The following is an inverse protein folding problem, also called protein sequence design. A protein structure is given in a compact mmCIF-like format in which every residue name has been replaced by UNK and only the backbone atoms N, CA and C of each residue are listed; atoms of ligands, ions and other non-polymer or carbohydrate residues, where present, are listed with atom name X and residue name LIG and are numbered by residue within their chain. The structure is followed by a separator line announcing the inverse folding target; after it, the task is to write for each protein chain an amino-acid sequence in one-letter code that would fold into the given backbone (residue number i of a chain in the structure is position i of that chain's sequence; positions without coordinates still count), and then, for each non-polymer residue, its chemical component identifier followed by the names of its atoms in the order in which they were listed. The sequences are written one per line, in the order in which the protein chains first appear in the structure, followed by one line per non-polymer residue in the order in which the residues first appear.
data_IF_522697530248
#
_entry.id   IF_522697530248
#
_cell.length_a   1.000
_cell.length_b   1.000
_cell.length_c   1.000
_cell.angle_alpha   90.00
_cell.angle_beta   90.00
_cell.angle_gamma   90.00
#
_symmetry.space_group_name_H-M   'P 1'
#
loop_
_entity.id
_entity.type
_entity.pdbx_description
1 polymer ?
#
# COMPACT_ATOMS: atom_id res chain seq x y z
N UNK A 1 -36.98 -5.79 -2.87
CA UNK A 1 -36.90 -6.69 -4.35
C UNK A 1 -35.27 -7.82 -4.05
N UNK A 2 -35.46 -9.04 -4.09
CA UNK A 2 -34.27 -9.70 -4.05
C UNK A 2 -33.77 -10.20 -5.45
N UNK A 3 -32.77 -10.03 -6.18
CA UNK A 3 -31.75 -10.56 -7.31
C UNK A 3 -31.33 -11.79 -7.26
N UNK A 4 -31.82 -12.79 -7.72
CA UNK A 4 -31.44 -13.86 -8.21
C UNK A 4 -30.51 -14.18 -8.69
N UNK A 5 -29.58 -14.69 -8.08
CA UNK A 5 -27.83 -14.67 -9.13
C UNK A 5 -27.70 -16.22 -9.58
N UNK A 6 -27.71 -16.44 -10.73
CA UNK A 6 -27.82 -18.67 -10.94
C UNK A 6 -25.90 -18.31 -10.36
N UNK A 7 -25.47 -19.68 -9.58
CA UNK A 7 -23.87 -19.36 -9.85
C UNK A 7 -22.78 -19.29 -11.38
N UNK A 8 -23.50 -19.72 -12.45
CA UNK A 8 -23.27 -19.32 -13.81
C UNK A 8 -22.92 -17.78 -13.97
N UNK A 9 -24.63 -16.61 -13.52
CA UNK A 9 -24.03 -15.19 -13.72
C UNK A 9 -23.35 -14.87 -12.92
N UNK A 10 -23.19 -15.17 -11.56
CA UNK A 10 -22.14 -14.92 -10.38
C UNK A 10 -20.43 -15.30 -11.41
N UNK A 11 -20.15 -16.31 -11.65
CA UNK A 11 -18.72 -16.29 -12.17
C UNK A 11 -18.31 -15.28 -12.92
N UNK A 12 -19.51 -15.32 -14.10
CA UNK A 12 -19.70 -14.48 -15.18
C UNK A 12 -19.09 -12.74 -14.62
N UNK A 13 -20.20 -12.58 -13.73
CA UNK A 13 -19.78 -11.07 -13.41
C UNK A 13 -18.83 -10.56 -12.77
N UNK A 14 -18.34 -12.28 -11.71
CA UNK A 14 -17.02 -11.76 -11.31
C UNK A 14 -15.64 -12.01 -12.58
N UNK A 15 -15.63 -12.64 -13.15
CA UNK A 15 -14.48 -12.77 -14.18
C UNK A 15 -14.81 -11.08 -14.96
N UNK A 16 -15.50 -10.33 -15.86
CA UNK A 16 -15.76 -9.23 -16.09
C UNK A 16 -15.47 -8.42 -15.38
N UNK A 17 -15.90 -8.23 -13.80
CA UNK A 17 -15.82 -7.14 -12.86
C UNK A 17 -13.87 -7.33 -12.67
N UNK A 18 -13.51 -8.28 -12.61
CA UNK A 18 -11.81 -8.21 -12.63
C UNK A 18 -10.66 -8.09 -14.23
N UNK A 19 -11.85 -7.13 -15.50
CA UNK A 19 -11.37 -7.01 -16.93
C UNK A 19 -10.52 -8.35 -17.55
N UNK A 20 -10.92 -9.75 -16.89
CA UNK A 20 -10.27 -10.79 -17.50
C UNK A 20 -11.15 -11.40 -18.93
N UNK A 21 -12.78 -11.15 -18.79
CA UNK A 21 -13.02 -11.16 -20.50
C UNK A 21 -14.13 -9.63 -20.59
N UNK A 22 -13.98 -9.83 -22.24
CA UNK A 22 -14.70 -8.28 -22.77
C UNK A 22 -13.60 -7.61 -23.17
N UNK A 23 -13.69 -6.24 -23.49
CA UNK A 23 -12.73 -5.40 -24.51
C UNK A 23 -11.49 -4.93 -23.15
N UNK A 24 -10.48 -5.05 -23.60
CA UNK A 24 -9.31 -4.43 -23.00
C UNK A 24 -9.79 -3.30 -22.48
N UNK A 25 -8.45 -2.80 -21.73
CA UNK A 25 -8.59 -1.33 -21.70
C UNK A 25 -7.31 -0.44 -22.50
N UNK A 26 -7.35 0.35 -22.99
CA UNK A 26 -6.44 1.25 -23.50
C UNK A 26 -5.06 0.96 -22.90
N UNK A 27 -3.90 0.64 -23.49
CA UNK A 27 -2.24 0.39 -22.95
C UNK A 27 -1.94 2.02 -22.69
N UNK A 28 -3.01 2.89 -21.71
CA UNK A 28 -2.56 4.04 -21.47
C UNK A 28 -2.45 4.31 -19.66
N UNK A 29 -1.94 5.37 -18.96
CA UNK A 29 -2.73 5.62 -17.71
C UNK A 29 -3.93 5.70 -17.66
N UNK A 30 -4.64 6.19 -18.04
CA UNK A 30 -5.76 6.13 -18.20
C UNK A 30 -6.99 4.82 -17.81
N UNK A 31 -6.33 3.88 -19.16
CA UNK A 31 -6.57 2.55 -18.94
C UNK A 31 -6.05 1.99 -17.68
N UNK A 32 -4.79 2.07 -16.84
CA UNK A 32 -4.46 1.29 -15.96
C UNK A 32 -5.18 2.19 -14.74
N UNK A 33 -5.62 3.44 -14.55
CA UNK A 33 -6.93 3.74 -13.78
C UNK A 33 -7.92 2.86 -13.56
N UNK A 34 -8.20 2.73 -14.96
CA UNK A 34 -9.71 2.01 -14.82
C UNK A 34 -9.67 0.61 -14.80
N UNK A 35 -8.10 -0.20 -14.90
CA UNK A 35 -8.23 -1.20 -14.01
C UNK A 35 -8.12 -1.35 -12.59
N UNK A 36 -7.39 0.01 -11.63
CA UNK A 36 -7.57 -0.15 -10.53
C UNK A 36 -8.31 0.58 -9.94
N UNK A 37 -9.45 1.22 -10.81
CA UNK A 37 -10.42 1.42 -10.13
C UNK A 37 -12.04 0.40 -9.58
N UNK A 38 -11.47 -1.28 -11.19
CA UNK A 38 -12.22 -1.96 -10.68
C UNK A 38 -11.75 -2.93 -9.77
N UNK A 39 -10.45 -3.00 -10.02
CA UNK A 39 -9.80 -4.20 -8.86
C UNK A 39 -9.65 -3.96 -7.00
N UNK A 40 -9.92 -2.22 -7.20
CA UNK A 40 -9.28 -1.80 -6.23
C UNK A 40 -7.85 -1.76 -5.16
N UNK A 41 -7.17 -2.84 -5.73
CA UNK A 41 -6.03 -3.22 -5.09
C UNK A 41 -5.15 -4.09 -5.64
N UNK A 42 -3.53 -3.97 -6.74
CA UNK A 42 -3.34 -4.68 -7.33
C UNK A 42 -1.75 -5.38 -6.53
N UNK A 43 -1.62 -6.10 -6.13
CA UNK A 43 -0.78 -7.35 -5.16
C UNK A 43 0.73 -6.81 -5.47
N UNK A 44 1.52 -6.29 -4.79
CA UNK A 44 2.70 -5.95 -5.05
C UNK A 44 3.79 -7.22 -4.48
N UNK A 45 4.65 -8.05 -5.56
CA UNK A 45 5.25 -9.29 -5.18
C UNK A 45 6.94 -8.71 -5.28
N UNK A 46 7.70 -9.36 -4.59
CA UNK A 46 9.49 -9.26 -5.16
C UNK A 46 9.63 -10.24 -5.30
N UNK A 47 9.37 -11.41 -5.97
CA UNK A 47 9.40 -12.55 -6.69
C UNK A 47 9.22 -12.03 -8.38
N UNK A 48 9.85 -12.02 -8.60
CA UNK A 48 10.36 -11.70 -10.30
C UNK A 48 10.64 -13.22 -10.73
N UNK A 49 9.78 -14.45 -10.94
CA UNK A 49 10.42 -15.12 -12.09
C UNK A 49 10.13 -14.93 -13.31
N UNK A 50 9.33 -14.43 -13.62
CA UNK A 50 9.37 -14.34 -15.09
C UNK A 50 9.49 -12.14 -15.44
N UNK A 51 8.22 -11.60 -14.39
CA UNK A 51 8.28 -10.27 -14.07
C UNK A 51 7.09 -10.18 -12.86
N UNK A 52 7.15 -9.31 -12.34
CA UNK A 52 6.84 -8.70 -11.21
C UNK A 52 4.90 -9.10 -11.23
N UNK A 53 4.54 -9.22 -10.07
CA UNK A 53 3.13 -9.56 -10.33
C UNK A 53 2.24 -8.32 -10.79
N UNK A 54 2.63 -6.74 -10.24
CA UNK A 54 1.67 -6.08 -9.92
C UNK A 54 1.98 -5.76 -12.16
N UNK A 55 2.61 -5.74 -12.72
CA UNK A 55 3.14 -5.89 -14.04
C UNK A 55 2.29 -7.02 -14.90
N UNK A 56 2.48 -8.19 -14.13
CA UNK A 56 1.66 -9.08 -15.02
C UNK A 56 -0.37 -9.32 -15.09
N UNK A 57 -0.35 -8.65 -13.79
CA UNK A 57 -1.74 -8.33 -13.94
C UNK A 57 -2.41 -7.04 -14.56
N UNK A 58 -1.49 -6.65 -14.87
CA UNK A 58 -1.72 -5.19 -15.91
C UNK A 58 -1.53 -5.56 -16.89
N UNK A 59 -0.75 -5.97 -17.44
CA UNK A 59 -0.36 -6.75 -18.80
C UNK A 59 -1.56 -7.95 -19.37
N UNK A 60 -1.92 -8.82 -18.58
CA UNK A 60 -3.14 -9.65 -18.90
C UNK A 60 -4.20 -8.84 -19.25
N UNK A 61 -4.50 -7.30 -18.71
CA UNK A 61 -5.93 -6.79 -18.86
C UNK A 61 -5.48 -5.89 -19.99
N UNK A 62 -4.59 -5.17 -20.08
CA UNK A 62 -4.32 -4.02 -21.03
C UNK A 62 -3.69 -4.27 -22.15
N UNK A 63 -3.24 -5.83 -22.52
CA UNK A 63 -2.13 -6.09 -23.52
C UNK A 63 -0.66 -5.57 -22.87
N UNK A 64 0.01 -5.19 -24.17
CA UNK A 64 1.34 -4.50 -24.33
C UNK A 64 1.45 -3.50 -23.93
N UNK A 65 2.06 -2.97 -23.01
CA UNK A 65 2.05 -1.31 -22.52
C UNK A 65 3.27 -0.64 -22.18
N UNK A 66 3.44 0.56 -22.07
CA UNK A 66 4.62 1.31 -21.25
C UNK A 66 4.78 0.55 -19.89
N UNK A 67 6.19 0.07 -18.94
CA UNK A 67 5.73 -0.13 -17.92
C UNK A 67 5.99 1.15 -17.04
N UNK A 68 6.35 2.48 -17.77
CA UNK A 68 6.56 4.00 -17.24
C UNK A 68 5.05 4.27 -16.68
N UNK A 69 4.12 4.27 -17.26
CA UNK A 69 2.73 4.19 -17.16
C UNK A 69 1.94 4.03 -15.51
N UNK A 70 2.82 3.05 -15.12
CA UNK A 70 2.52 3.12 -13.75
C UNK A 70 3.20 3.51 -12.81
N UNK A 71 4.83 3.94 -13.06
CA UNK A 71 5.50 4.14 -12.88
C UNK A 71 5.18 5.84 -12.35
N UNK A 72 5.01 6.44 -13.29
CA UNK A 72 4.29 7.84 -13.90
C UNK A 72 2.79 7.99 -12.63
N UNK A 73 2.32 6.99 -12.82
CA UNK A 73 0.97 7.09 -11.61
C UNK A 73 1.11 6.97 -10.09
N UNK A 74 2.22 6.47 -10.10
CA UNK A 74 2.49 6.21 -8.44
C UNK A 74 3.36 7.55 -8.00
N UNK A 75 4.76 7.64 -8.95
CA UNK A 75 5.82 8.19 -8.68
C UNK A 75 5.60 10.44 -8.99
N UNK A 76 5.19 9.85 -10.09
CA UNK A 76 4.89 11.79 -10.67
C UNK A 76 3.85 12.44 -10.46
N UNK A 77 2.59 11.46 -10.89
CA UNK A 77 1.36 11.85 -10.32
C UNK A 77 0.78 11.65 -9.14
N UNK A 78 1.49 10.49 -8.62
CA UNK A 78 0.98 9.76 -7.36
C UNK A 78 -0.83 9.87 -7.38
N UNK A 79 -0.96 9.25 -8.62
CA UNK A 79 -2.72 9.01 -8.31
C UNK A 79 -2.68 7.45 -7.62
N UNK A 80 -2.06 6.16 -7.79
CA UNK A 80 -1.45 5.50 -6.97
C UNK A 80 -0.44 5.64 -5.91
N UNK A 81 -0.46 4.94 -5.09
CA UNK A 81 0.02 4.67 -3.75
C UNK A 81 0.07 3.13 -3.62
N UNK A 82 1.63 2.95 -2.47
CA UNK A 82 1.77 1.52 -2.28
C UNK A 82 0.61 1.48 -0.32
N UNK A 83 0.46 0.70 -0.10
CA UNK A 83 -0.42 0.54 1.41
C UNK A 83 -0.09 -1.04 1.44
N UNK A 84 -0.42 -1.21 2.83
CA UNK A 84 -0.60 -2.80 3.55
C UNK A 84 -2.72 -3.09 3.53
N UNK A 85 -2.94 -3.10 2.01
CA UNK A 85 -4.24 -3.43 1.95
C UNK A 85 -4.38 -4.90 2.58
N UNK A 86 -4.82 -5.93 1.18
CA UNK A 86 -4.99 -7.13 1.74
C UNK A 86 -3.47 -7.79 2.39
N UNK A 87 -2.37 -7.13 1.10
CA UNK A 87 -1.15 -7.60 1.27
C UNK A 87 -0.28 -5.78 1.09
N UNK A 88 0.64 -6.55 0.75
CA UNK A 88 1.65 -4.85 0.13
C UNK A 88 1.04 -4.91 -1.14
N UNK A 89 -0.12 -4.07 -1.73
CA UNK A 89 -0.27 -3.29 -2.85
C UNK A 89 -0.63 -1.82 -3.46
N UNK A 90 -0.72 -1.93 -4.66
CA UNK A 90 -1.06 -0.33 -5.22
C UNK A 90 -2.50 -0.67 -4.99
N UNK A 91 -2.12 0.79 -4.67
CA UNK A 91 -3.76 1.04 -4.65
C UNK A 91 -4.07 2.34 -4.87
N UNK A 92 -5.35 2.93 -5.10
CA UNK A 92 -5.86 3.90 -5.58
C UNK A 92 -5.63 5.74 -4.38
N UNK A 93 -5.49 6.31 -4.76
CA UNK A 93 -4.61 7.39 -3.54
C UNK A 93 -6.12 8.10 -3.39
N UNK A 94 -7.20 8.28 -4.13
CA UNK A 94 -8.46 8.81 -3.61
C UNK A 94 -9.30 7.94 -2.82
N UNK A 95 -8.72 6.80 -2.46
CA UNK A 95 -8.97 5.77 -1.66
C UNK A 95 -8.81 6.09 -0.06
N UNK A 96 -7.83 6.51 -0.08
CA UNK A 96 -6.90 6.96 0.98
C UNK A 96 -7.68 7.18 2.30
N UNK A 97 -8.62 7.78 2.32
CA UNK A 97 -9.61 7.83 3.62
C UNK A 97 -10.47 6.37 3.99
N UNK A 98 -10.59 5.55 2.97
CA UNK A 98 -10.81 4.09 3.53
C UNK A 98 -9.20 3.19 4.23
N UNK A 99 -8.08 3.65 3.64
CA UNK A 99 -7.42 3.40 3.78
C UNK A 99 -6.67 3.84 5.39
N UNK A 100 -6.42 4.96 5.67
CA UNK A 100 -6.37 5.54 7.13
C UNK A 100 -7.60 5.14 8.29
N UNK A 101 -8.67 4.83 7.33
CA UNK A 101 -9.49 4.29 8.53
C UNK A 101 -9.19 2.97 8.48
N UNK A 102 -8.88 1.70 8.27
CA UNK A 102 -8.20 0.25 8.36
C UNK A 102 -6.55 0.97 9.34
N UNK A 103 -5.83 1.88 8.84
CA UNK A 103 -4.59 2.36 10.07
C UNK A 103 -5.27 2.85 11.32
N UNK A 104 -5.93 3.07 10.99
CA UNK A 104 -6.49 3.76 13.00
C UNK A 104 -6.62 1.96 13.43
N UNK A 105 -7.96 1.80 12.89
CA UNK A 105 -8.11 0.49 13.33
C UNK A 105 -6.91 -0.42 13.55
N UNK A 106 -6.36 -0.84 13.25
CA UNK A 106 -4.92 -1.73 12.65
C UNK A 106 -4.07 -0.69 14.16
N UNK A 107 -4.04 0.08 14.56
CA UNK A 107 -3.37 0.80 16.02
C UNK A 107 -4.62 0.61 17.11
N UNK A 108 -5.62 -0.24 17.27
CA UNK A 108 -6.58 -0.23 17.92
C UNK A 108 -6.44 -1.73 18.09
N UNK A 109 -6.69 -2.91 17.92
CA UNK A 109 -6.71 -3.83 17.54
C UNK A 109 -6.26 -4.35 18.56
N UNK A 110 -6.71 -5.25 19.35
CA UNK A 110 -5.98 -6.37 20.37
C UNK A 110 -5.00 -7.27 20.33
N UNK A 111 -3.66 -8.01 19.93
CA UNK A 111 -3.30 -8.93 20.16
C UNK A 111 -1.59 -9.13 20.85
N UNK A 112 -1.27 -10.54 21.37
CA UNK A 112 -0.22 -10.47 21.14
C UNK A 112 0.84 -10.05 20.80
N UNK A 113 0.56 -10.20 19.35
CA UNK A 113 1.75 -9.79 18.29
C UNK A 113 1.94 -8.70 18.37
N UNK A 114 0.73 -7.56 18.44
CA UNK A 114 0.89 -5.95 18.39
C UNK A 114 0.78 -5.53 19.84
N UNK A 115 1.21 -5.90 20.96
CA UNK A 115 1.75 -5.67 21.82
C UNK A 115 2.91 -5.70 22.10
N UNK A 116 3.63 -7.24 21.48
CA UNK A 116 5.25 -6.73 21.49
C UNK A 116 5.87 -5.63 20.16
N UNK A 117 4.85 -5.67 19.22
CA UNK A 117 4.89 -4.40 18.44
C UNK A 117 5.01 -3.00 19.28
N UNK A 118 4.64 -2.68 19.83
CA UNK A 118 4.33 -1.78 20.50
C UNK A 118 5.15 -1.52 22.05
N UNK A 119 5.22 -2.75 22.50
CA UNK A 119 6.54 -2.55 23.45
C UNK A 119 7.97 -2.43 22.83
N UNK A 120 7.88 -2.86 21.46
CA UNK A 120 9.02 -2.61 20.87
C UNK A 120 9.36 -0.79 20.60
N UNK A 121 8.34 -0.46 20.10
CA UNK A 121 8.13 1.01 19.41
C UNK A 121 8.72 1.55 20.72
N UNK A 122 7.83 1.59 21.82
CA UNK A 122 8.14 2.55 23.09
C UNK A 122 9.34 2.18 23.58
N UNK A 123 10.04 1.33 23.56
CA UNK A 123 11.42 1.10 24.04
C UNK A 123 12.73 1.46 22.98
N UNK A 124 12.15 1.97 21.93
CA UNK A 124 13.19 2.69 20.59
C UNK A 124 11.86 4.12 20.28
N UNK A 125 11.69 4.53 20.97
CA UNK A 125 10.81 6.01 20.59
C UNK A 125 11.99 6.82 20.09
N UNK A 126 13.35 6.82 20.84
CA UNK A 126 14.05 8.13 20.37
C UNK A 126 14.25 7.61 18.74
N UNK A 127 14.53 6.29 18.50
CA UNK A 127 15.41 5.89 17.56
C UNK A 127 13.87 6.20 16.10
N UNK A 128 12.82 5.86 16.65
CA UNK A 128 11.49 6.36 15.64
C UNK A 128 11.55 7.81 15.05
N UNK A 129 11.66 8.59 16.39
CA UNK A 129 11.41 9.97 16.07
C UNK A 129 12.85 10.44 15.09
N UNK A 130 14.02 9.95 15.37
CA UNK A 130 15.08 10.32 14.52
C UNK A 130 14.74 9.62 13.37
N UNK A 131 14.48 8.45 12.74
CA UNK A 131 13.92 8.45 11.63
C UNK A 131 12.73 9.35 11.24
N UNK A 132 11.68 9.68 11.68
CA UNK A 132 10.95 10.68 11.50
C UNK A 132 11.37 11.95 11.14
N UNK A 133 12.31 12.67 11.95
CA UNK A 133 12.73 13.85 11.88
C UNK A 133 13.67 13.73 10.90
N UNK A 134 14.51 12.32 10.36
CA UNK A 134 15.32 12.94 8.82
C UNK A 134 14.27 12.86 7.56
N UNK A 135 13.34 12.06 7.76
CA UNK A 135 12.64 11.86 6.75
C UNK A 135 12.21 13.54 6.80
N UNK A 136 11.50 13.87 7.32
CA UNK A 136 11.34 15.60 7.79
C UNK A 136 12.00 16.50 7.11
N UNK A 137 13.61 16.56 7.17
CA UNK A 137 14.28 17.35 6.97
C UNK A 137 15.42 17.24 5.74
N UNK A 138 15.36 15.69 5.30
CA UNK A 138 16.26 15.51 4.22
C UNK A 138 15.89 14.76 3.45
N UNK A 139 14.05 14.48 3.73
CA UNK A 139 13.21 14.24 2.23
C UNK A 139 13.42 12.54 2.32
N UNK A 140 13.10 12.11 0.94
CA UNK A 140 12.96 10.62 1.00
C UNK A 140 14.36 9.53 1.03
N UNK A 141 14.09 8.53 2.26
CA UNK A 141 15.23 7.80 2.32
C UNK A 141 15.09 6.40 2.20
N UNK A 142 15.93 5.97 1.44
CA UNK A 142 15.97 4.57 1.73
C UNK A 142 16.62 3.84 3.05
N UNK A 143 15.86 2.72 3.07
CA UNK A 143 16.50 2.48 4.69
C UNK A 143 17.93 2.30 5.19
N UNK A 144 19.02 1.94 4.10
CA UNK A 144 20.23 1.90 4.18
C UNK A 144 20.91 3.06 3.92
N UNK A 145 20.49 4.51 3.82
CA UNK A 145 20.71 5.64 4.26
C UNK A 145 20.40 6.13 5.61
N UNK A 146 20.01 5.36 6.48
CA UNK A 146 19.63 5.67 8.05
C UNK A 146 20.28 4.76 8.98
N UNK A 147 20.97 5.29 9.97
CA UNK A 147 21.57 4.65 11.07
C UNK A 147 20.80 4.32 11.83
N UNK A 148 21.27 2.95 12.38
CA UNK A 148 20.51 2.27 13.20
C UNK A 148 20.92 2.90 14.59
N UNK A 149 20.00 2.99 15.31
CA UNK A 149 20.08 3.76 16.42
C UNK A 149 19.23 3.03 17.64
N UNK A 150 18.76 1.95 17.55
CA UNK A 150 17.63 0.81 17.99
C UNK A 150 18.39 0.93 19.49
N UNK A 151 17.95 0.94 20.62
CA UNK A 151 17.81 0.33 21.82
C UNK A 151 17.84 -1.23 22.24
N UNK A 152 16.67 -1.54 21.53
CA UNK A 152 16.31 -2.86 21.66
C UNK A 152 16.03 -3.20 20.17
N UNK A 153 16.86 -4.41 20.12
CA UNK A 153 16.76 -5.51 19.08
C UNK A 153 15.51 -5.71 18.90
N UNK A 154 14.84 -6.20 17.47
CA UNK A 154 13.57 -6.85 17.05
C UNK A 154 13.62 -8.16 17.38
N UNK A 155 12.94 -8.33 17.90
CA UNK A 155 12.69 -9.99 19.27
C UNK A 155 12.16 -11.10 17.68
N UNK A 156 13.07 -11.30 16.79
CA UNK A 156 12.73 -11.95 15.61
C UNK A 156 13.74 -13.64 16.02
N UNK A 157 13.27 -14.81 15.79
CA UNK A 157 13.76 -15.73 15.75
C UNK A 157 14.33 -16.34 14.19
N UNK A 158 13.72 -15.59 13.28
CA UNK A 158 14.41 -15.74 11.72
C UNK A 158 15.26 -14.31 10.76
N UNK A 159 14.99 -14.74 9.93
CA UNK A 159 15.71 -14.08 8.64
C UNK A 159 16.00 -12.64 8.69
N UNK A 160 14.53 -11.99 9.72
CA UNK A 160 14.64 -10.43 10.23
C UNK A 160 15.26 -10.09 11.57
N UNK A 161 15.93 -10.95 11.83
CA UNK A 161 16.54 -10.42 13.39
C UNK A 161 17.78 -9.19 12.99
N UNK A 162 17.81 -8.68 13.97
CA UNK A 162 18.74 -7.33 13.69
C UNK A 162 18.20 -6.48 12.54
N UNK A 163 17.23 -6.78 11.80
CA UNK A 163 16.68 -5.39 10.46
C UNK A 163 15.68 -4.98 11.02
N UNK A 164 16.32 -3.61 12.35
CA UNK A 164 15.76 -3.04 13.45
C UNK A 164 15.31 -1.80 12.34
N UNK A 165 15.65 -1.13 11.62
CA UNK A 165 15.44 0.05 10.36
C UNK A 165 14.58 -0.05 9.81
N UNK A 166 14.23 -1.51 8.68
CA UNK A 166 13.48 -1.57 8.03
C UNK A 166 12.28 -1.99 8.94
N UNK A 167 12.45 -2.75 9.87
CA UNK A 167 11.25 -2.96 10.91
C UNK A 167 10.53 -1.66 11.12
N UNK A 168 11.18 -1.15 12.17
CA UNK A 168 10.49 0.49 12.57
C UNK A 168 10.01 1.20 11.04
N UNK A 169 10.32 1.18 9.66
CA UNK A 169 9.96 1.31 8.61
C UNK A 169 8.85 0.76 8.15
N UNK A 170 8.74 -0.16 8.26
CA UNK A 170 7.62 -0.95 7.98
C UNK A 170 5.94 -0.98 9.03
N UNK A 171 6.63 -0.80 10.36
CA UNK A 171 6.11 -0.92 11.46
C UNK A 171 4.86 1.34 10.94
N UNK A 172 5.73 1.92 11.00
CA UNK A 172 5.56 3.41 10.37
C UNK A 172 4.91 3.43 9.25
N UNK A 173 5.16 2.55 8.16
CA UNK A 173 4.39 2.79 7.11
C UNK A 173 2.94 2.01 7.13
N UNK A 174 2.65 0.94 8.22
CA UNK A 174 1.21 0.13 8.15
C UNK A 174 0.36 1.06 9.04
N UNK A 175 1.20 2.01 10.06
CA UNK A 175 0.22 3.00 10.53
C UNK A 175 0.12 4.08 10.32
N UNK A 176 0.84 4.36 8.73
CA UNK A 176 0.63 5.58 7.62
C UNK A 176 0.98 7.46 8.16
N UNK A 177 2.83 6.32 8.53
CA UNK A 177 2.75 7.57 9.10
C UNK A 177 4.11 7.99 8.02
N UNK A 178 4.33 7.25 7.14
CA UNK A 178 5.07 7.44 5.73
C UNK A 178 4.35 6.46 5.00
N UNK A 179 5.35 6.51 3.93
CA UNK A 179 4.67 6.10 2.71
C UNK A 179 6.07 5.83 1.69
N UNK A 180 5.60 4.98 0.92
CA UNK A 180 6.66 4.63 -0.44
C UNK A 180 6.41 5.73 -0.96
N UNK A 181 7.64 6.84 -1.16
CA UNK A 181 7.88 7.85 -2.70
C UNK A 181 8.23 7.57 -3.81
N UNK A 182 9.45 6.70 -3.77
CA UNK A 182 10.02 5.66 -5.05
C UNK A 182 10.41 4.46 -4.89
N UNK A 183 10.61 3.66 -6.05
CA UNK A 183 11.60 2.32 -5.70
C UNK A 183 12.18 2.31 -6.95
N UNK A 184 13.18 1.54 -6.50
CA UNK A 184 14.10 0.82 -8.13
C UNK A 184 14.39 -0.59 -7.06
N UNK A 185 13.58 -1.25 -8.17
CA UNK A 185 13.69 -3.09 -8.02
C UNK A 185 12.97 -3.12 -6.86
N UNK A 186 13.39 -3.52 -5.97
CA UNK A 186 12.89 -3.95 -4.32
C UNK A 186 13.26 -2.67 -3.18
N UNK A 187 14.25 -1.97 -3.98
CA UNK A 187 14.67 -0.71 -2.65
C UNK A 187 13.39 0.69 -2.45
N UNK A 188 13.37 0.55 -1.60
CA UNK A 188 12.06 1.79 -1.11
C UNK A 188 12.73 2.80 -0.77
N UNK A 189 12.44 3.74 -1.05
CA UNK A 189 12.66 4.77 -0.69
C UNK A 189 11.15 5.44 0.14
N UNK A 190 11.33 6.54 1.60
CA UNK A 190 10.36 6.25 2.41
C UNK A 190 10.17 8.19 2.35
N UNK A 191 8.96 8.51 3.07
CA UNK A 191 8.71 9.77 2.67
C UNK A 191 7.34 9.77 4.00
N UNK A 192 7.71 11.12 5.04
CA UNK A 192 6.55 11.43 5.44
C UNK A 192 5.21 11.51 4.91
N UNK A 193 4.63 11.05 5.31
CA UNK A 193 3.33 11.11 4.64
C UNK A 193 1.99 12.51 4.45
N UNK A 194 2.60 13.21 5.54
CA UNK A 194 2.03 14.39 5.66
C UNK A 194 2.63 15.64 4.35
N UNK A 195 3.91 15.03 4.03
CA UNK A 195 4.79 15.88 2.79
C UNK A 195 4.52 14.73 1.80
N UNK A 196 4.48 13.76 1.62
CA UNK A 196 3.98 12.77 0.21
C UNK A 196 2.58 13.23 -0.39
N UNK A 197 1.96 12.45 0.46
CA UNK A 197 0.16 12.44 0.24
C UNK A 197 -0.36 13.94 -0.91
N UNK A 198 -0.87 13.77 -1.62
CA UNK A 198 -1.32 14.93 -2.52
C UNK A 198 -2.37 15.69 -1.87
N UNK A 199 -2.28 17.20 -1.94
CA UNK A 199 -3.36 18.36 -0.91
C UNK A 199 -4.42 17.59 -1.37
N UNK A 200 -4.83 17.22 -2.53
CA UNK A 200 -6.56 16.95 -2.55
C UNK A 200 -7.00 15.64 -2.14
N UNK A 201 -6.25 15.26 -1.37
CA UNK A 201 -6.33 14.10 -0.58
C UNK A 201 -7.34 14.48 1.09
N UNK A 202 -8.56 14.24 1.33
CA UNK A 202 -8.56 14.55 2.64
C UNK A 202 -8.18 13.58 4.02
N UNK A 203 -8.04 14.34 5.10
CA UNK A 203 -6.45 13.34 5.78
C UNK A 203 -7.52 12.35 6.71
N UNK A 204 -8.91 13.56 6.95
CA UNK A 204 -9.72 12.57 8.17
C UNK A 204 -9.93 11.32 7.73
N UNK A 205 -9.98 10.73 8.80
CA UNK A 205 -10.00 9.42 8.94
C UNK A 205 -11.45 9.05 8.84
N UNK A 206 -12.55 8.17 7.93
CA UNK A 206 -13.71 8.02 7.94
C UNK A 206 -14.01 7.17 9.32
N UNK A 207 -15.28 7.04 10.30
CA UNK A 207 -15.50 6.01 10.86
C UNK A 207 -15.72 4.51 10.26
N UNK A 208 -15.50 3.73 11.15
CA UNK A 208 -15.70 2.11 10.64
C UNK A 208 -16.97 2.18 10.06
N UNK A 209 -18.04 2.91 10.03
CA UNK A 209 -19.02 1.96 9.39
C UNK A 209 -19.24 2.96 8.18
N UNK A 210 -18.84 4.40 8.69
CA UNK A 210 -18.34 5.01 6.91
C UNK A 210 -17.75 3.82 6.00
N UNK A 211 -16.63 3.65 6.48
CA UNK A 211 -15.16 3.02 5.70
C UNK A 211 -16.20 1.35 5.01
N UNK A 212 -16.91 1.01 5.55
CA UNK A 212 -17.43 -0.28 5.60
C UNK A 212 -18.15 0.04 4.58
N UNK A 213 -19.83 0.98 4.30
CA UNK A 213 -20.41 1.71 3.43
C UNK A 213 -19.61 1.93 2.26
N UNK A 214 -18.62 3.10 2.19
CA UNK A 214 -17.83 3.14 0.71
C UNK A 214 -17.12 2.20 0.34
N UNK A 215 -16.41 1.00 1.30
CA UNK A 215 -15.86 0.33 0.35
C UNK A 215 -16.37 -1.01 -0.44
N UNK A 216 -17.59 -1.15 0.18
CA UNK A 216 -18.66 -1.60 -0.14
C UNK A 216 -19.18 -1.58 -1.81
N UNK A 217 -19.32 0.02 -1.17
CA UNK A 217 -20.25 0.81 -2.98
C UNK A 217 -19.31 0.66 -4.06
N UNK A 218 -18.00 0.89 -3.41
CA UNK A 218 -17.25 0.77 -4.75
C UNK A 218 -16.73 -0.24 -5.20
N UNK A 219 -17.15 -1.96 -4.27
CA UNK A 219 -16.51 -3.18 -4.62
C UNK A 219 -17.75 -3.57 -5.89
#
# INVERSE_FOLDING_TARGET
MTIALTPTLARRLAITRQRLAGSRSEPTPAGIMDILRDLRCVQIDPIRAVEYTQRLVLWSRLGYYDPAHLDTLLWEERQLFEYWAHAASIVLTKDYPIHNAHMQIRRRVDSNWKRQMQAWIEANESFRQHILDRLRHEGPLASREIDDLSTRSWPSTGWTNDRNVGRMLDMLWTHGEIMVATRQGVQKKWALTEHHLPEWIQREALSESEMVRQAAQIS
#
